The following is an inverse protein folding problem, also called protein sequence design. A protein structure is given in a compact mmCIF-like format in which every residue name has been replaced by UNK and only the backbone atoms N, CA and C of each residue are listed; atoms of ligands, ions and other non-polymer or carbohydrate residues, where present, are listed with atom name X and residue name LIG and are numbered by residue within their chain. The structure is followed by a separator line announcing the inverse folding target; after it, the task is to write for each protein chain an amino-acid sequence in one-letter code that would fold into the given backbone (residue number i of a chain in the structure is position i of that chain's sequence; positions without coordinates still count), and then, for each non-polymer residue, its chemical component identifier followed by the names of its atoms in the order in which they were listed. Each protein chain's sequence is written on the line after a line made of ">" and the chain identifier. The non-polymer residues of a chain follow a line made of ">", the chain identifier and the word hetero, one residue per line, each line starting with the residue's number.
data_IF_878213052066
#
_entry.id   IF_878213052066
#
_cell.length_a   1.000
_cell.length_b   1.000
_cell.length_c   1.000
_cell.angle_alpha   90.00
_cell.angle_beta   90.00
_cell.angle_gamma   90.00
#
_symmetry.space_group_name_H-M   'P 1'
#
loop_
_entity.id
_entity.type
_entity.pdbx_description
1 polymer ?
#
# COMPACT_ATOMS: atom_id res chain seq x y z
N UNK A 1 -14.16 -13.25 -12.78
CA UNK A 1 -14.03 -12.50 -12.27
C UNK A 1 -14.64 -11.58 -12.86
N UNK A 2 -14.93 -11.02 -12.45
CA UNK A 2 -14.76 -10.43 -12.95
C UNK A 2 -14.30 -9.17 -12.05
N UNK A 3 -14.30 -8.36 -11.95
CA UNK A 3 -14.44 -7.22 -12.00
C UNK A 3 -12.90 -7.13 -11.67
N UNK A 4 -12.03 -7.49 -11.36
CA UNK A 4 -10.49 -7.31 -11.02
C UNK A 4 -10.16 -5.81 -11.07
N UNK A 5 -10.54 -5.24 -11.87
CA UNK A 5 -9.94 -4.16 -12.43
C UNK A 5 -9.90 -3.16 -10.84
N UNK A 6 -10.99 -3.24 -10.14
CA UNK A 6 -11.07 -2.51 -8.53
C UNK A 6 -10.47 -3.32 -7.76
N UNK A 7 -10.11 -4.59 -7.53
CA UNK A 7 -9.15 -5.67 -7.31
C UNK A 7 -7.84 -5.40 -6.93
N UNK A 8 -6.87 -5.28 -5.84
CA UNK A 8 -5.51 -5.33 -6.13
C UNK A 8 -5.80 -6.64 -4.99
N UNK A 9 -4.38 -7.17 -6.01
CA UNK A 9 -4.25 -9.00 -5.24
C UNK A 9 -2.87 -8.82 -4.42
N UNK A 10 -3.46 -8.43 -2.68
CA UNK A 10 -2.64 -8.10 -2.27
C UNK A 10 -1.45 -9.81 -1.45
N UNK A 11 -0.10 -9.59 -1.87
CA UNK A 11 0.36 -10.40 -1.47
C UNK A 11 1.39 -10.37 -0.42
N UNK A 12 1.81 -10.71 0.66
CA UNK A 12 2.62 -10.82 1.81
C UNK A 12 3.22 -12.28 2.08
N UNK A 13 3.30 -13.15 1.30
CA UNK A 13 4.46 -14.31 1.96
C UNK A 13 5.50 -14.22 2.00
N UNK A 14 5.89 -13.53 1.09
CA UNK A 14 7.89 -12.93 1.34
C UNK A 14 7.77 -11.64 1.12
N UNK A 15 8.87 -11.41 1.69
CA UNK A 15 9.34 -9.49 1.49
C UNK A 15 9.19 -9.19 0.39
N UNK A 16 9.67 -10.08 -0.78
CA UNK A 16 9.40 -9.61 -2.13
C UNK A 16 7.85 -9.48 -2.40
N UNK A 17 6.99 -10.27 -2.52
CA UNK A 17 5.41 -10.38 -2.30
C UNK A 17 5.45 -9.24 -2.10
N UNK A 18 5.83 -8.70 -0.71
CA UNK A 18 5.42 -7.04 0.03
C UNK A 18 5.62 -6.33 -0.83
N UNK A 19 6.91 -6.28 -1.26
CA UNK A 19 7.31 -5.21 -2.21
C UNK A 19 6.24 -4.89 -3.68
N UNK A 20 6.42 -6.09 -3.83
CA UNK A 20 5.90 -6.18 -5.18
C UNK A 20 4.94 -5.20 -4.98
N UNK A 21 3.73 -6.13 -4.36
CA UNK A 21 2.05 -5.23 -3.76
C UNK A 21 2.32 -3.56 -3.50
N UNK A 22 3.50 -3.51 -2.54
CA UNK A 22 3.69 -1.78 -2.61
C UNK A 22 3.64 -1.37 -4.14
N UNK A 23 4.72 -1.69 -4.98
CA UNK A 23 4.83 -1.09 -6.33
C UNK A 23 3.71 -0.89 -7.06
N UNK A 24 3.37 -2.02 -7.28
CA UNK A 24 1.84 -2.42 -7.49
C UNK A 24 0.81 -1.15 -7.25
N UNK A 25 0.48 -1.06 -5.85
CA UNK A 25 -0.50 0.16 -5.28
C UNK A 25 0.24 1.68 -5.80
N UNK A 26 1.50 1.80 -5.68
CA UNK A 26 1.66 3.12 -5.85
C UNK A 26 1.48 3.67 -7.54
N UNK A 27 1.49 2.19 -8.52
CA UNK A 27 1.20 2.71 -9.76
C UNK A 27 -0.04 2.71 -10.29
N UNK A 28 -1.36 1.96 -9.21
CA UNK A 28 -2.39 2.35 -9.86
C UNK A 28 -3.17 3.24 -10.22
N UNK A 29 -4.21 3.53 -10.91
CA UNK A 29 -4.53 4.76 -11.05
C UNK A 29 -6.07 5.03 -9.87
N UNK A 30 -5.49 5.47 -8.53
CA UNK A 30 -6.46 5.22 -8.20
C UNK A 30 -6.40 6.59 -7.08
N UNK A 31 -7.27 6.76 -5.71
CA UNK A 31 -7.00 8.01 -5.35
C UNK A 31 -5.77 7.82 -4.17
N UNK A 32 -5.43 8.79 -3.48
CA UNK A 32 -4.21 8.67 -2.31
C UNK A 32 -5.46 7.96 -1.06
N UNK A 33 -6.52 8.00 -0.75
CA UNK A 33 -6.62 7.57 0.25
C UNK A 33 -7.31 6.15 -0.45
N UNK A 34 -7.33 5.51 -1.26
CA UNK A 34 -7.36 4.27 -1.70
C UNK A 34 -6.82 3.22 -1.76
N UNK A 35 -5.70 4.61 -2.21
CA UNK A 35 -3.90 3.48 -1.66
C UNK A 35 -3.37 3.35 -0.82
N UNK A 36 -3.74 3.95 -0.01
CA UNK A 36 -3.51 4.09 1.66
C UNK A 36 -4.98 2.91 2.51
N UNK A 37 -5.43 2.82 2.26
CA UNK A 37 -6.93 1.94 2.54
C UNK A 37 -5.74 0.70 2.35
N UNK A 38 -5.65 0.36 1.28
CA UNK A 38 -4.92 -0.96 1.00
C UNK A 38 -4.06 -1.39 1.55
N UNK A 39 -3.27 -0.34 1.48
CA UNK A 39 -1.89 -0.57 2.44
C UNK A 39 -2.21 -1.15 4.10
N UNK A 40 -3.10 -0.15 4.14
CA UNK A 40 -3.63 -0.46 5.65
C UNK A 40 -4.07 -1.42 5.67
N UNK A 41 -4.64 -2.06 4.80
CA UNK A 41 -5.39 -3.40 4.99
C UNK A 41 -4.57 -4.50 4.82
N UNK A 42 -3.40 -4.47 4.06
CA UNK A 42 -2.22 -5.42 4.38
C UNK A 42 -1.29 -5.55 5.24
N UNK A 43 -1.45 -4.18 5.89
CA UNK A 43 -0.24 -3.96 7.23
C UNK A 43 -0.95 -4.84 8.09
N UNK A 44 -2.32 -4.53 8.31
CA UNK A 44 -2.74 -5.26 9.30
C UNK A 44 -3.11 -6.80 9.70
N UNK A 45 -3.23 -7.46 8.20
CA UNK A 45 -2.87 -8.70 8.15
C UNK A 45 -1.85 -9.24 8.01
N UNK A 46 -0.83 -8.75 7.81
CA UNK A 46 0.76 -9.11 8.05
C UNK A 46 0.73 -9.08 9.62
N UNK A 47 0.45 -8.05 10.57
CA UNK A 47 0.61 -8.04 11.67
C UNK A 47 -0.44 -9.25 12.36
N UNK A 48 -1.40 -9.64 11.84
CA UNK A 48 -2.59 -10.69 12.30
C UNK A 48 -1.67 -12.03 12.47
N UNK A 49 -0.66 -12.39 11.58
CA UNK A 49 -0.28 -13.00 10.60
C UNK A 49 1.42 -13.30 11.05
N UNK A 50 1.60 -12.45 12.15
CA UNK A 50 2.88 -12.38 12.91
C UNK A 50 4.20 -11.72 11.73
N UNK A 51 3.91 -11.70 10.48
CA UNK A 51 5.04 -11.14 9.55
C UNK A 51 5.22 -9.68 9.98
N UNK A 52 5.69 -9.14 11.06
CA UNK A 52 6.11 -7.60 11.73
C UNK A 52 7.08 -7.20 10.43
N UNK A 53 8.16 -7.97 9.74
CA UNK A 53 8.89 -7.29 9.09
C UNK A 53 8.30 -6.83 7.55
N UNK A 54 6.62 -7.74 7.44
CA UNK A 54 6.44 -7.32 6.05
C UNK A 54 5.45 -6.11 6.56
N UNK A 55 5.06 -6.41 8.03
CA UNK A 55 3.89 -5.03 8.17
C UNK A 55 4.74 -3.49 8.07
N UNK A 56 5.91 -4.31 8.54
CA UNK A 56 6.89 -2.67 8.59
C UNK A 56 6.77 -2.09 7.27
N UNK A 57 7.01 -2.71 5.64
CA UNK A 57 7.58 -2.43 4.54
C UNK A 57 5.87 -1.64 4.67
N UNK A 58 4.75 -2.15 4.32
CA UNK A 58 3.37 -1.40 3.91
C UNK A 58 3.29 -0.37 4.97
N UNK A 59 3.89 -0.05 6.17
CA UNK A 59 3.75 0.95 7.05
C UNK A 59 4.66 1.94 6.46
N UNK A 60 5.74 1.60 5.47
CA UNK A 60 6.67 2.33 5.01
C UNK A 60 5.97 3.20 4.15
N UNK A 61 5.54 2.14 3.19
CA UNK A 61 5.17 2.71 2.03
C UNK A 61 3.73 3.70 2.26
N UNK A 62 2.70 3.82 3.38
CA UNK A 62 1.98 4.54 3.69
C UNK A 62 2.89 5.88 3.83
N UNK A 63 3.46 5.42 4.59
CA UNK A 63 4.26 6.93 5.43
C UNK A 63 4.98 7.77 3.90
N UNK A 64 5.51 6.97 2.94
CA UNK A 64 6.19 7.61 1.46
C UNK A 64 4.90 8.28 1.19
N UNK A 65 3.86 7.59 0.87
CA UNK A 65 2.51 7.93 0.09
C UNK A 65 2.26 9.34 0.68
N UNK A 66 1.94 9.42 1.69
CA UNK A 66 1.48 10.61 2.95
C UNK A 66 2.34 11.70 3.20
N UNK A 67 3.62 11.73 3.05
CA UNK A 67 4.87 12.74 2.45
C UNK A 67 4.54 12.79 1.33
N UNK A 68 4.61 12.44 0.05
CA UNK A 68 4.26 13.02 -0.83
C UNK A 68 3.36 13.50 -1.41
N UNK A 69 2.11 12.62 -0.94
CA UNK A 69 0.64 13.61 -1.09
C UNK A 69 0.59 15.27 -0.51
N UNK A 70 1.55 15.22 1.23
CA UNK A 70 1.56 16.55 1.56
C UNK A 70 2.39 17.47 1.07
N UNK A 71 3.21 16.70 0.10
CA UNK A 71 4.02 17.82 -0.47
C UNK A 71 3.48 18.56 -1.64
N UNK A 72 2.91 17.60 -2.26
CA UNK A 72 1.96 17.92 -3.38
C UNK A 72 0.77 18.86 -2.75
N UNK A 73 -0.28 18.88 -1.93
CA UNK A 73 -0.75 19.36 -1.78
C UNK A 73 -0.01 21.35 -1.14
N UNK A 74 1.13 20.96 -0.53
CA UNK A 74 1.62 22.45 -0.39
C UNK A 74 1.91 23.55 -1.58
N UNK A 75 2.38 22.17 -2.77
CA UNK A 75 2.85 22.70 -3.73
C UNK A 75 1.75 23.33 -4.37
N UNK A 76 0.25 23.25 -4.34
CA UNK A 76 -0.71 23.96 -5.25
C UNK A 76 -1.01 24.98 -4.28
N UNK A 77 -0.25 25.24 -3.30
CA UNK A 77 -0.44 26.49 -2.98
C UNK A 77 0.20 27.40 -3.08
#
# INVERSE_FOLDING_TARGET
>A
DENPKDTVSIKFATMADAKATVAKVKRINKPYARKIQILTVAEQRAKVMGKTAIANVFKQAKAELRRKHKKNAVSTK
#
